data_IF_322104507650
#
_entry.id   IF_322104507650
#
_cell.length_a   1.000
_cell.length_b   1.000
_cell.length_c   1.000
_cell.angle_alpha   90.00
_cell.angle_beta   90.00
_cell.angle_gamma   90.00
#
_symmetry.space_group_name_H-M   'P 1'
#
loop_
_entity.id
_entity.type
_entity.pdbx_description
1 polymer ?
#
# COMPACT_ATOMS: atom_id res chain seq x y z
N UNK A 1 27.25 3.99 -60.91
CA UNK A 1 27.80 3.03 -60.13
C UNK A 1 28.74 3.35 -58.87
N UNK A 2 28.70 3.21 -57.83
CA UNK A 2 29.23 3.45 -56.36
C UNK A 2 30.69 3.67 -56.75
N UNK A 3 31.39 4.28 -55.91
CA UNK A 3 32.28 4.14 -55.03
C UNK A 3 32.77 5.92 -53.73
N UNK A 4 32.05 5.50 -52.63
CA UNK A 4 32.69 4.85 -51.92
C UNK A 4 33.93 6.30 -51.02
N UNK A 5 33.43 7.09 -49.34
CA UNK A 5 34.31 7.42 -48.40
C UNK A 5 35.27 8.71 -48.30
N UNK A 6 35.32 9.11 -47.33
CA UNK A 6 35.76 10.00 -46.49
C UNK A 6 36.64 11.39 -46.95
N UNK A 7 37.02 12.47 -46.19
CA UNK A 7 37.19 12.62 -44.88
C UNK A 7 37.25 14.47 -45.01
N UNK A 8 36.54 15.33 -43.93
CA UNK A 8 37.38 16.22 -43.19
C UNK A 8 36.85 17.96 -43.36
N UNK A 9 35.93 17.93 -42.63
CA UNK A 9 36.66 19.19 -41.50
C UNK A 9 36.73 20.74 -42.13
N UNK A 10 35.60 21.27 -41.63
CA UNK A 10 36.24 23.10 -41.52
C UNK A 10 35.08 23.09 -40.46
N UNK A 11 35.11 23.75 -39.35
CA UNK A 11 34.46 24.29 -38.15
C UNK A 11 34.51 25.91 -38.44
N UNK A 12 33.48 26.61 -38.85
CA UNK A 12 33.32 28.07 -38.62
C UNK A 12 32.07 28.44 -37.97
N UNK A 13 32.29 29.27 -36.60
CA UNK A 13 31.25 29.43 -35.75
C UNK A 13 30.26 30.57 -36.39
N UNK A 14 29.23 30.33 -36.19
CA UNK A 14 28.26 31.47 -36.16
C UNK A 14 27.52 31.18 -34.83
N UNK A 15 27.59 32.10 -34.05
CA UNK A 15 26.88 32.68 -32.66
C UNK A 15 25.31 32.94 -32.81
N UNK A 16 24.76 32.18 -32.64
CA UNK A 16 23.10 32.87 -32.79
C UNK A 16 22.60 32.40 -31.07
N UNK A 17 23.03 33.28 -30.24
CA UNK A 17 22.20 33.18 -29.10
C UNK A 17 21.16 31.99 -28.21
N UNK A 18 22.48 31.79 -27.68
CA UNK A 18 22.01 30.69 -26.21
C UNK A 18 20.71 31.76 -25.17
N UNK A 19 19.73 31.69 -26.08
CA UNK A 19 18.57 31.91 -25.05
C UNK A 19 18.15 30.80 -25.01
N UNK A 20 18.48 29.74 -23.84
CA UNK A 20 18.06 29.30 -23.02
C UNK A 20 16.92 29.92 -22.47
N UNK A 21 15.87 29.62 -23.15
CA UNK A 21 13.90 29.60 -22.44
C UNK A 21 14.42 28.74 -21.61
N UNK A 22 15.10 28.35 -20.53
CA UNK A 22 14.51 27.89 -18.80
C UNK A 22 13.10 28.28 -19.36
N UNK A 23 11.59 27.07 -19.91
CA UNK A 23 10.51 26.66 -19.90
C UNK A 23 10.34 27.59 -18.47
N UNK A 24 10.05 28.53 -18.62
CA UNK A 24 10.02 29.68 -17.36
C UNK A 24 9.28 28.87 -15.99
N UNK A 25 9.94 28.77 -15.07
CA UNK A 25 9.65 28.01 -13.87
C UNK A 25 8.39 28.40 -13.64
N UNK A 26 7.70 27.93 -13.56
CA UNK A 26 5.82 27.66 -13.23
C UNK A 26 6.01 28.63 -11.41
N UNK A 27 6.28 29.72 -11.37
CA UNK A 27 6.21 30.26 -10.24
C UNK A 27 4.90 29.87 -9.47
N UNK A 28 5.50 28.80 -8.40
CA UNK A 28 4.28 28.44 -7.80
C UNK A 28 3.56 29.59 -7.01
N UNK A 29 2.45 29.96 -7.57
CA UNK A 29 1.67 30.41 -6.07
C UNK A 29 0.62 29.05 -5.34
N UNK A 30 1.14 28.48 -4.06
CA UNK A 30 0.37 27.69 -3.55
C UNK A 30 -0.63 28.16 -3.48
N UNK A 31 -1.50 28.39 -3.96
CA UNK A 31 -2.98 28.38 -4.11
C UNK A 31 -3.85 27.54 -2.93
N UNK A 32 -3.35 26.41 -2.56
CA UNK A 32 -3.30 25.12 -1.78
C UNK A 32 -2.80 25.44 -0.73
N UNK A 33 -3.09 24.67 0.48
CA UNK A 33 -1.91 24.16 1.60
C UNK A 33 -2.49 23.11 2.14
N UNK A 34 -1.39 22.13 2.82
CA UNK A 34 -1.22 20.99 2.66
C UNK A 34 -1.31 20.57 4.45
N UNK A 35 -1.57 19.99 5.48
CA UNK A 35 -0.82 19.80 6.66
C UNK A 35 -0.96 18.41 7.28
N UNK A 36 0.32 18.04 7.16
CA UNK A 36 0.63 16.72 7.15
C UNK A 36 1.03 16.60 8.94
N UNK A 37 0.14 15.16 9.65
CA UNK A 37 -0.03 15.03 10.97
C UNK A 37 1.44 13.88 10.46
N UNK A 38 2.71 14.28 11.84
CA UNK A 38 3.58 13.38 12.22
C UNK A 38 3.38 12.85 13.44
N UNK A 39 3.58 12.04 14.01
CA UNK A 39 3.82 11.27 15.38
C UNK A 39 4.86 10.27 15.61
N UNK A 40 5.54 10.00 16.98
CA UNK A 40 6.29 8.90 16.94
C UNK A 40 5.71 7.79 16.31
N UNK A 41 6.71 6.70 15.92
CA UNK A 41 6.13 5.41 14.98
C UNK A 41 5.13 5.32 13.47
N UNK A 42 5.61 7.04 13.10
CA UNK A 42 4.70 7.10 12.26
C UNK A 42 5.34 6.42 10.60
N UNK A 43 4.51 5.47 9.99
CA UNK A 43 5.31 5.03 8.86
C UNK A 43 6.02 6.54 8.08
N UNK A 44 7.37 5.99 7.54
CA UNK A 44 7.59 7.40 6.30
C UNK A 44 7.12 7.09 5.12
N UNK A 45 6.68 6.13 4.83
CA UNK A 45 6.23 6.20 2.86
C UNK A 45 4.83 7.06 3.28
N UNK A 46 4.26 6.66 4.09
CA UNK A 46 2.44 7.32 4.12
C UNK A 46 2.66 8.84 4.19
N UNK A 47 3.90 9.17 4.72
CA UNK A 47 3.73 11.38 4.75
C UNK A 47 4.77 11.45 3.69
N UNK A 48 5.50 10.62 3.53
CA UNK A 48 6.76 11.17 2.36
C UNK A 48 6.35 11.24 0.56
N UNK A 49 5.88 9.83 0.64
CA UNK A 49 5.10 9.47 -0.76
C UNK A 49 4.33 10.82 -1.25
N UNK A 50 3.08 11.00 -0.24
CA UNK A 50 1.73 11.77 -0.53
C UNK A 50 2.68 13.46 -0.36
N UNK A 51 3.50 13.74 0.45
CA UNK A 51 4.88 15.01 0.84
C UNK A 51 5.34 15.28 -0.61
N UNK A 52 5.94 14.37 -1.67
CA UNK A 52 6.08 14.40 -2.65
C UNK A 52 5.37 15.00 -3.33
N UNK A 53 3.85 14.43 -3.95
CA UNK A 53 2.68 14.37 -4.53
C UNK A 53 2.40 15.90 -4.62
N UNK A 54 2.55 16.14 -3.40
CA UNK A 54 1.87 17.87 -3.06
C UNK A 54 2.40 18.39 -3.56
N UNK A 55 3.99 18.50 -3.30
CA UNK A 55 4.95 19.53 -3.33
C UNK A 55 4.88 19.49 -4.99
N UNK A 56 4.83 18.44 -6.06
CA UNK A 56 5.38 18.42 -7.31
C UNK A 56 3.58 19.01 -7.66
N UNK A 57 2.51 19.13 -7.06
CA UNK A 57 1.59 19.88 -7.66
C UNK A 57 1.46 21.25 -7.57
N UNK A 58 2.65 22.07 -6.68
CA UNK A 58 2.51 23.13 -6.26
C UNK A 58 2.03 23.67 -5.34
N UNK A 59 1.95 23.01 -4.28
CA UNK A 59 1.30 23.11 -3.37
C UNK A 59 1.79 23.76 -2.18
N UNK A 60 1.55 25.04 -1.04
CA UNK A 60 2.43 24.60 0.35
C UNK A 60 2.41 23.57 0.91
N UNK A 61 3.01 22.64 1.68
CA UNK A 61 3.36 21.64 2.81
C UNK A 61 4.09 22.12 3.57
N UNK A 62 3.06 21.66 4.55
CA UNK A 62 3.47 21.95 6.34
C UNK A 62 3.32 20.78 7.25
N UNK A 63 4.63 20.22 7.99
CA UNK A 63 4.32 19.29 8.89
C UNK A 63 4.49 19.65 9.74
N UNK A 64 3.06 19.25 10.60
CA UNK A 64 2.84 19.12 12.01
C UNK A 64 2.54 17.78 13.07
N UNK A 65 3.28 18.25 14.51
CA UNK A 65 2.80 17.19 15.71
C UNK A 65 2.65 17.92 16.86
N UNK A 66 2.18 16.95 17.92
CA UNK A 66 1.08 17.37 18.66
C UNK A 66 1.54 18.51 19.40
N UNK A 67 3.07 18.89 19.22
CA UNK A 67 3.37 19.59 20.93
C UNK A 67 4.48 20.29 19.87
N UNK A 68 4.97 20.07 18.68
CA UNK A 68 5.91 20.98 17.74
C UNK A 68 7.49 20.23 17.79
N UNK A 69 7.44 19.36 18.12
CA UNK A 69 8.83 18.69 18.85
C UNK A 69 8.99 17.86 17.84
N UNK A 70 10.66 17.18 17.60
CA UNK A 70 10.92 16.37 16.67
C UNK A 70 10.09 14.93 17.06
N UNK A 71 9.92 13.96 15.65
CA UNK A 71 9.20 12.44 16.19
C UNK A 71 10.75 11.88 15.82
N UNK A 72 10.16 10.72 16.15
CA UNK A 72 10.91 9.48 15.49
C UNK A 72 9.71 8.18 14.59
N UNK A 73 10.34 7.85 13.49
CA UNK A 73 9.67 7.42 12.60
C UNK A 73 9.58 5.77 13.46
N UNK A 74 8.38 5.36 12.81
CA UNK A 74 8.66 3.62 12.66
C UNK A 74 10.23 2.84 12.24
N UNK A 75 10.76 2.75 11.58
CA UNK A 75 12.51 3.07 10.87
C UNK A 75 13.26 3.69 11.50
N UNK A 76 12.59 4.16 12.58
CA UNK A 76 14.20 4.83 13.66
C UNK A 76 14.65 6.57 12.59
N UNK A 77 14.08 6.90 12.06
CA UNK A 77 14.18 8.13 11.13
C UNK A 77 13.72 9.31 11.72
N UNK A 78 15.12 10.20 12.57
CA UNK A 78 14.09 11.72 13.53
C UNK A 78 13.75 12.76 12.28
N UNK A 79 12.41 13.33 12.48
CA UNK A 79 11.76 14.05 11.87
C UNK A 79 11.18 15.30 12.29
N UNK A 80 12.02 16.51 12.36
CA UNK A 80 11.73 17.59 12.46
C UNK A 80 10.37 18.05 12.09
N UNK A 81 9.15 18.42 12.70
CA UNK A 81 8.16 19.27 12.34
C UNK A 81 7.94 20.48 11.94
N UNK A 82 7.13 21.17 11.29
CA UNK A 82 7.35 22.94 11.07
C UNK A 82 6.33 23.38 12.24
N UNK A 83 5.25 22.62 12.71
CA UNK A 83 4.82 23.86 13.68
C UNK A 83 4.11 22.56 14.64
N UNK A 84 3.21 22.68 16.00
CA UNK A 84 2.82 22.00 16.77
C UNK A 84 0.94 22.12 16.51
N UNK A 85 0.22 21.78 17.50
CA UNK A 85 -1.68 22.18 16.89
C UNK A 85 -1.81 23.21 17.23
N UNK A 86 -0.75 24.10 18.24
CA UNK A 86 -1.56 25.41 18.40
C UNK A 86 -1.41 26.36 17.38
N UNK A 87 0.08 26.30 16.68
CA UNK A 87 0.73 27.15 15.77
C UNK A 87 0.25 26.74 14.62
N UNK A 88 -0.14 25.71 14.41
CA UNK A 88 -0.47 24.94 12.82
C UNK A 88 -1.17 25.93 11.90
N UNK A 89 -0.70 26.62 10.56
CA UNK A 89 -2.12 27.37 9.44
C UNK A 89 -3.54 26.14 9.65
N UNK A 90 -3.99 27.27 9.21
CA UNK A 90 -5.22 26.55 8.11
C UNK A 90 -4.88 25.79 6.91
N UNK A 91 -5.16 24.63 6.36
CA UNK A 91 -5.17 24.18 5.11
C UNK A 91 -6.14 24.18 4.50
N UNK A 92 -6.35 23.43 3.29
CA UNK A 92 -6.96 22.98 2.49
C UNK A 92 -7.32 21.18 2.41
N UNK A 93 -6.35 20.67 3.13
CA UNK A 93 -6.90 19.56 4.11
C UNK A 93 -5.66 18.99 4.75
N UNK A 94 -6.04 18.09 5.50
CA UNK A 94 -5.10 17.53 6.85
C UNK A 94 -4.53 16.30 6.29
N UNK A 95 -3.67 15.83 6.19
CA UNK A 95 -3.31 14.09 5.60
C UNK A 95 -3.17 13.35 7.18
N UNK A 96 -3.63 12.35 7.81
CA UNK A 96 -3.36 11.29 8.91
C UNK A 96 -2.41 10.24 8.30
N UNK A 97 -1.23 10.37 8.88
CA UNK A 97 -0.61 8.74 8.28
C UNK A 97 -0.90 7.54 9.01
N UNK A 98 -0.75 6.40 8.66
CA UNK A 98 -0.30 5.22 9.71
C UNK A 98 0.83 4.55 10.54
N UNK A 99 1.10 3.61 10.76
CA UNK A 99 2.47 3.43 11.59
C UNK A 99 2.25 2.87 13.25
N UNK A 100 2.55 3.17 13.75
CA UNK A 100 2.59 2.94 15.09
C UNK A 100 1.54 4.00 15.93
N UNK A 101 0.52 3.38 15.61
CA UNK A 101 -0.93 4.65 16.13
C UNK A 101 -0.92 4.84 17.60
N UNK A 102 -0.46 3.57 17.91
CA UNK A 102 -1.15 3.92 19.27
C UNK A 102 -1.02 5.25 20.11
N UNK A 103 -0.31 5.66 20.44
CA UNK A 103 -0.45 6.98 20.82
C UNK A 103 -1.35 8.54 20.28
N UNK A 104 -1.72 8.36 19.18
CA UNK A 104 -2.52 9.48 18.74
C UNK A 104 -3.63 8.71 18.46
N UNK A 105 -4.60 7.21 18.56
CA UNK A 105 -5.08 6.54 18.52
C UNK A 105 -6.14 6.84 20.14
N UNK A 106 -5.24 6.67 21.06
CA UNK A 106 -5.33 7.34 22.36
C UNK A 106 -5.85 8.65 22.46
N UNK A 107 -4.83 9.63 21.98
CA UNK A 107 -4.79 10.85 22.21
C UNK A 107 -5.89 11.65 21.67
N UNK A 108 -6.85 12.35 22.73
CA UNK A 108 -7.93 13.33 22.95
C UNK A 108 -7.81 14.89 22.04
N UNK A 109 -6.20 15.54 22.48
CA UNK A 109 -6.28 16.53 21.89
C UNK A 109 -6.16 16.25 20.23
N UNK A 110 -5.39 15.04 19.51
CA UNK A 110 -4.97 14.77 18.51
C UNK A 110 -6.38 14.50 17.88
N UNK A 111 -7.63 14.01 18.44
CA UNK A 111 -8.80 13.79 17.87
C UNK A 111 -9.97 15.26 18.20
N UNK A 112 -9.23 16.45 18.90
CA UNK A 112 -9.82 17.07 18.92
C UNK A 112 -9.42 18.40 17.77
N UNK A 113 -7.97 18.23 17.45
CA UNK A 113 -7.65 19.47 16.23
C UNK A 113 -8.26 18.38 15.24
N UNK A 114 -8.09 17.63 14.96
CA UNK A 114 -8.73 16.55 13.87
C UNK A 114 -10.26 17.18 13.55
N UNK A 115 -10.96 17.49 14.82
CA UNK A 115 -12.70 17.44 14.29
C UNK A 115 -13.02 19.25 14.06
N UNK A 116 -11.76 20.12 14.52
CA UNK A 116 -11.98 21.19 14.99
C UNK A 116 -10.98 21.81 12.60
N UNK A 117 -10.49 21.29 12.11
CA UNK A 117 -9.53 20.90 10.94
C UNK A 117 -11.17 20.73 10.23
N UNK A 118 -11.69 19.46 10.70
CA UNK A 118 -12.87 18.95 9.09
C UNK A 118 -13.93 19.75 9.53
N UNK A 119 -14.09 20.55 11.12
CA UNK A 119 -15.39 21.92 11.23
C UNK A 119 -15.47 22.64 10.35
N UNK A 120 -14.01 23.52 10.14
CA UNK A 120 -13.66 24.29 9.18
C UNK A 120 -13.52 24.19 7.98
N UNK A 121 -14.00 23.23 7.01
CA UNK A 121 -14.39 22.36 6.07
C UNK A 121 -12.94 22.07 5.51
N UNK A 122 -11.81 21.79 6.14
CA UNK A 122 -10.69 21.09 5.76
C UNK A 122 -11.11 19.97 5.62
N UNK A 123 -10.58 18.99 3.88
CA UNK A 123 -10.63 18.03 3.88
C UNK A 123 -9.90 17.17 4.73
N UNK A 124 -10.16 15.66 5.00
CA UNK A 124 -8.89 14.62 5.83
C UNK A 124 -8.64 13.55 4.71
N UNK A 125 -7.36 13.08 4.75
CA UNK A 125 -7.06 12.15 3.72
C UNK A 125 -6.52 11.17 4.74
N UNK A 126 -6.46 10.00 5.00
CA UNK A 126 -6.22 8.79 6.42
C UNK A 126 -5.65 7.90 5.44
N UNK A 127 -4.32 7.52 6.27
CA UNK A 127 -3.55 6.67 5.19
C UNK A 127 -3.25 5.46 5.72
N UNK A 128 -3.02 4.40 5.11
CA UNK A 128 -2.82 2.99 5.75
C UNK A 128 -3.90 2.75 6.97
N UNK A 129 -3.21 2.54 8.33
CA UNK A 129 -3.96 2.42 9.41
C UNK A 129 -4.55 4.34 10.67
N UNK A 130 -3.98 4.74 9.66
CA UNK A 130 -4.13 6.09 9.87
C UNK A 130 -5.94 6.34 9.86
N UNK A 131 -6.52 5.45 8.97
CA UNK A 131 -8.30 5.28 9.50
C UNK A 131 -8.87 4.91 11.18
N UNK A 132 -7.61 4.54 11.36
CA UNK A 132 -8.16 4.27 12.59
C UNK A 132 -8.40 5.34 14.08
N UNK A 133 -7.32 6.39 13.31
CA UNK A 133 -7.29 7.50 14.49
C UNK A 133 -8.45 8.95 14.35
N UNK A 134 -8.95 8.63 12.89
CA UNK A 134 -10.28 8.81 12.08
C UNK A 134 -11.48 8.52 12.62
N UNK A 135 -11.59 7.32 12.73
CA UNK A 135 -12.50 7.02 13.32
C UNK A 135 -12.70 6.63 14.94
N UNK A 136 -11.67 6.57 15.35
CA UNK A 136 -11.78 7.22 17.53
C UNK A 136 -12.02 8.69 17.28
N UNK A 137 -11.71 9.89 16.44
CA UNK A 137 -11.82 11.13 16.76
C UNK A 137 -13.41 11.31 16.12
N UNK A 138 -14.23 10.04 15.55
CA UNK A 138 -15.90 9.85 15.34
C UNK A 138 -15.98 10.68 14.05
N UNK A 139 -14.96 10.96 13.78
CA UNK A 139 -15.20 11.57 11.95
C UNK A 139 -15.45 10.58 10.91
N UNK A 140 -15.91 9.28 10.70
CA UNK A 140 -15.83 8.07 9.70
C UNK A 140 -17.36 7.70 10.15
N UNK A 141 -17.79 7.80 11.56
CA UNK A 141 -19.35 7.11 11.39
C UNK A 141 -19.82 7.44 10.01
N UNK A 142 -21.12 6.36 10.09
CA UNK A 142 -21.76 6.57 8.74
C UNK A 142 -20.95 6.64 7.49
N UNK A 143 -19.99 7.04 7.29
CA UNK A 143 -19.24 7.28 5.92
C UNK A 143 -18.79 5.73 5.78
N UNK A 144 -18.52 5.85 4.38
CA UNK A 144 -17.37 4.50 3.69
C UNK A 144 -15.81 4.86 3.83
N UNK A 145 -15.24 4.30 4.10
CA UNK A 145 -13.63 4.61 4.48
C UNK A 145 -13.11 2.82 4.35
N UNK A 146 -11.62 2.95 3.68
CA UNK A 146 -10.89 1.80 3.76
C UNK A 146 -9.42 1.56 4.34
N UNK A 147 -8.76 1.01 4.91
CA UNK A 147 -7.52 0.79 5.75
C UNK A 147 -6.35 0.19 5.24
N UNK A 148 -5.28 0.01 5.63
CA UNK A 148 -4.47 -1.45 5.07
C UNK A 148 -4.98 -2.98 5.12
N UNK A 149 -4.42 -3.31 4.41
CA UNK A 149 -5.08 -4.73 4.00
C UNK A 149 -5.51 -5.54 4.94
N UNK A 150 -4.31 -5.88 6.10
CA UNK A 150 -4.33 -6.62 6.82
C UNK A 150 -5.31 -6.01 8.03
N UNK A 151 -5.21 -4.58 7.98
CA UNK A 151 -6.61 -3.64 9.32
C UNK A 151 -7.63 -4.35 8.77
N UNK A 152 -8.40 -4.24 7.26
CA UNK A 152 -9.67 -4.18 6.95
C UNK A 152 -10.69 -4.94 8.13
N UNK A 153 -10.40 -5.86 8.83
CA UNK A 153 -11.22 -6.50 9.08
C UNK A 153 -11.25 -5.88 11.26
N UNK A 154 -10.33 -5.61 11.19
CA UNK A 154 -9.92 -4.93 13.31
C UNK A 154 -10.65 -3.62 12.25
N UNK A 155 -10.89 -2.52 11.75
CA UNK A 155 -11.20 -1.53 11.77
C UNK A 155 -12.80 -1.38 11.72
N UNK A 156 -13.44 -2.82 11.16
CA UNK A 156 -15.18 -2.74 11.09
C UNK A 156 -15.15 -3.54 12.09
N UNK A 157 -14.29 -4.33 13.15
CA UNK A 157 -14.88 -5.02 14.66
C UNK A 157 -15.08 -3.63 15.21
N UNK A 158 -13.78 -2.90 15.08
CA UNK A 158 -13.64 -1.89 16.39
C UNK A 158 -14.54 -0.63 16.16
N UNK A 159 -14.90 -0.68 14.92
CA UNK A 159 -15.90 0.72 14.25
C UNK A 159 -16.84 0.36 13.53
N UNK A 160 -17.93 -0.05 14.17
CA UNK A 160 -18.97 -0.68 13.48
C UNK A 160 -19.83 -0.38 12.49
N UNK A 161 -20.13 1.34 13.08
CA UNK A 161 -20.91 2.53 12.17
C UNK A 161 -20.11 2.72 10.82
N UNK A 162 -18.81 2.16 10.80
CA UNK A 162 -17.92 3.37 9.86
C UNK A 162 -18.45 1.70 8.56
N UNK A 163 -18.65 1.63 7.18
CA UNK A 163 -18.88 1.24 6.11
C UNK A 163 -17.72 1.03 5.93
N UNK A 164 -16.70 0.05 6.30
CA UNK A 164 -15.65 -0.68 5.68
C UNK A 164 -15.45 -1.04 4.39
N UNK A 165 -14.96 -0.22 3.41
CA UNK A 165 -15.06 -1.27 2.16
C UNK A 165 -13.59 -1.96 1.85
N UNK A 166 -13.80 -2.98 1.20
CA UNK A 166 -12.30 -3.82 0.86
C UNK A 166 -11.96 -3.54 -0.39
N UNK A 167 -10.83 -4.32 -0.52
CA UNK A 167 -10.06 -4.23 -1.51
C UNK A 167 -10.13 -2.51 -2.39
N UNK A 168 -10.10 -1.70 -1.60
CA UNK A 168 -10.09 -0.19 -2.21
C UNK A 168 -8.75 0.06 -2.16
N UNK A 169 -8.31 1.14 -2.83
CA UNK A 169 -7.09 1.52 -3.21
C UNK A 169 -7.03 3.44 -2.27
N UNK A 170 -8.39 3.78 -3.00
CA UNK A 170 -8.78 5.30 -1.87
C UNK A 170 -10.39 4.70 -1.97
N UNK A 171 -11.11 5.15 -1.34
CA UNK A 171 -12.22 5.54 -0.88
C UNK A 171 -12.56 6.89 -0.62
N UNK A 172 -13.42 7.71 -1.33
CA UNK A 172 -13.51 9.01 -0.94
C UNK A 172 -15.26 9.58 -0.78
N UNK A 173 -15.59 10.00 0.51
CA UNK A 173 -16.82 9.89 1.40
C UNK A 173 -17.13 11.44 1.53
N UNK A 174 -16.63 11.94 0.28
CA UNK A 174 -16.94 13.69 0.35
C UNK A 174 -15.83 14.36 1.17
N UNK A 175 -16.06 14.68 2.26
CA UNK A 175 -15.08 15.39 2.97
C UNK A 175 -13.93 14.96 3.67
N UNK A 176 -13.93 13.25 4.03
CA UNK A 176 -12.95 12.54 4.14
C UNK A 176 -12.60 11.59 2.95
N UNK A 177 -11.09 11.23 2.72
CA UNK A 177 -10.24 10.36 1.98
C UNK A 177 -10.01 9.25 2.39
N UNK A 178 -9.74 7.85 2.57
CA UNK A 178 -9.02 7.21 3.38
C UNK A 178 -8.38 6.37 2.21
N UNK A 179 -7.51 5.97 2.17
CA UNK A 179 -6.33 4.80 1.50
C UNK A 179 -6.30 3.43 2.03
N UNK A 180 -5.77 2.48 0.95
CA UNK A 180 -5.18 1.26 1.79
C UNK A 180 -3.69 1.87 2.64
N UNK A 181 -2.70 0.52 2.84
CA UNK A 181 -1.56 0.91 3.40
C UNK A 181 -0.60 1.32 2.05
N UNK A 182 0.53 2.43 3.15
CA UNK A 182 1.82 2.67 2.57
C UNK A 182 1.50 3.40 0.82
N UNK A 183 2.44 2.63 -0.22
CA UNK A 183 1.88 3.50 -1.36
C UNK A 183 0.35 3.71 -1.87
N UNK A 184 -0.67 3.52 -1.22
CA UNK A 184 -1.68 4.08 -1.78
C UNK A 184 -1.68 5.42 -1.18
N UNK A 185 -1.24 6.07 -0.49
CA UNK A 185 -1.17 6.78 0.19
C UNK A 185 -1.02 7.91 -1.11
N UNK A 186 0.02 7.60 -2.02
CA UNK A 186 0.22 8.55 -3.04
C UNK A 186 -0.77 8.42 -4.00
N UNK A 187 -1.46 7.54 -4.30
CA UNK A 187 -2.80 7.31 -5.22
C UNK A 187 -3.78 8.12 -4.74
N UNK A 188 -3.65 8.53 -2.86
CA UNK A 188 -4.87 9.32 -2.60
C UNK A 188 -4.57 10.69 -2.73
N UNK A 189 -3.37 10.88 -2.53
CA UNK A 189 -2.40 12.47 -2.64
C UNK A 189 -2.68 12.88 -4.25
N UNK A 190 -2.61 11.91 -4.95
CA UNK A 190 -2.56 12.23 -6.37
C UNK A 190 -4.69 12.55 -7.02
N UNK A 191 -5.55 11.82 -6.34
CA UNK A 191 -7.03 12.13 -6.18
C UNK A 191 -7.26 13.37 -5.18
N UNK A 192 -6.59 13.69 -4.27
CA UNK A 192 -6.79 14.97 -3.48
C UNK A 192 -6.38 16.51 -4.70
N UNK A 193 -5.07 15.70 -5.27
CA UNK A 193 -4.37 16.76 -6.39
C UNK A 193 -6.16 17.10 -7.65
N UNK A 194 -6.21 15.89 -7.96
CA UNK A 194 -7.48 16.04 -9.03
C UNK A 194 -8.84 16.68 -8.42
N UNK A 195 -8.75 16.94 -7.22
CA UNK A 195 -9.71 17.23 -6.35
C UNK A 195 -9.83 18.72 -6.16
N UNK A 196 -8.67 19.33 -6.25
CA UNK A 196 -7.88 20.76 -5.73
C UNK A 196 -7.71 21.42 -6.90
N UNK A 197 -6.79 20.89 -7.59
CA UNK A 197 -6.65 21.32 -8.84
C UNK A 197 -6.66 20.73 -10.22
N UNK A 198 -7.31 19.60 -10.25
CA UNK A 198 -8.24 19.14 -11.34
C UNK A 198 -7.27 18.47 -11.79
N UNK A 199 -7.61 17.00 -12.74
CA UNK A 199 -7.11 15.64 -13.47
C UNK A 199 -5.71 15.93 -14.05
N UNK A 200 -6.08 17.06 -14.89
CA UNK A 200 -4.88 17.41 -15.54
C UNK A 200 -3.26 17.87 -15.06
N UNK A 201 -3.65 18.39 -13.71
CA UNK A 201 -2.71 18.52 -12.73
C UNK A 201 -2.37 17.09 -11.96
N UNK A 202 -3.03 16.60 -11.69
CA UNK A 202 -2.77 15.46 -11.34
C UNK A 202 -1.92 14.36 -11.80
N UNK A 203 -2.49 14.55 -13.19
CA UNK A 203 -1.31 13.26 -14.70
C UNK A 203 0.01 14.03 -14.57
N UNK A 204 -0.52 15.55 -14.73
CA UNK A 204 1.27 16.14 -14.72
C UNK A 204 2.16 15.44 -13.93
N UNK A 205 1.77 15.79 -12.41
CA UNK A 205 2.30 15.08 -11.07
C UNK A 205 3.02 13.78 -11.44
N UNK A 206 1.80 12.80 -12.00
CA UNK A 206 1.96 11.20 -12.04
C UNK A 206 3.65 11.02 -12.98
N UNK A 207 3.36 11.82 -13.90
CA UNK A 207 4.57 11.85 -14.94
C UNK A 207 6.13 12.60 -14.63
N UNK A 208 5.80 12.93 -14.04
CA UNK A 208 7.03 14.26 -13.29
C UNK A 208 7.50 13.41 -12.16
N UNK A 209 6.58 12.24 -11.46
CA UNK A 209 7.20 11.66 -10.79
C UNK A 209 7.38 9.91 -11.22
N UNK A 210 7.35 10.31 -12.28
CA UNK A 210 7.72 8.24 -12.60
C UNK A 210 6.83 7.76 -12.57
N UNK A 211 5.70 7.75 -11.69
CA UNK A 211 4.70 7.03 -11.23
C UNK A 211 3.32 6.59 -12.04
N UNK A 212 3.81 5.18 -12.15
CA UNK A 212 2.41 4.71 -13.29
C UNK A 212 1.11 4.78 -12.70
N UNK A 213 0.54 5.77 -12.68
CA UNK A 213 -0.98 5.81 -11.99
C UNK A 213 -1.66 5.43 -12.59
N UNK A 214 -2.85 4.51 -11.71
CA UNK A 214 -4.07 4.19 -11.90
C UNK A 214 -5.22 4.51 -11.53
N UNK A 215 -6.26 5.24 -11.55
CA UNK A 215 -6.65 6.71 -10.74
C UNK A 215 -8.24 5.28 -11.39
N UNK A 216 -8.76 4.56 -11.80
CA UNK A 216 -9.09 3.63 -12.00
C UNK A 216 -9.00 1.98 -11.42
N UNK A 217 -7.83 2.05 -11.28
CA UNK A 217 -6.99 0.81 -10.77
C UNK A 217 -7.91 0.44 -8.95
N UNK A 218 -8.05 -0.92 -9.63
CA UNK A 218 -8.73 -0.98 -7.53
C UNK A 218 -6.75 -2.03 -6.77
N UNK A 219 -6.92 -2.44 -6.08
CA UNK A 219 -6.19 -2.95 -5.24
C UNK A 219 -5.67 -3.64 -5.72
N UNK A 220 -4.26 -4.17 -6.55
CA UNK A 220 -3.05 -4.91 -7.14
C UNK A 220 -4.03 -6.36 -6.46
N UNK A 221 -4.39 -7.32 -7.07
CA UNK A 221 -5.18 -8.50 -6.52
C UNK A 221 -3.67 -9.51 -6.56
N UNK A 222 -2.23 -9.39 -7.30
CA UNK A 222 -1.63 -10.22 -7.02
C UNK A 222 -0.52 -9.64 -5.50
N UNK A 223 -0.93 -8.42 -4.83
CA UNK A 223 -0.09 -8.23 -3.90
C UNK A 223 -1.42 -8.76 -2.31
N UNK A 224 -2.42 -8.97 -2.70
CA UNK A 224 -3.73 -9.67 -1.99
C UNK A 224 -2.96 -11.11 -2.20
N UNK A 225 -2.89 -12.31 -3.09
CA UNK A 225 -2.28 -13.53 -3.15
C UNK A 225 -0.76 -13.61 -2.83
N UNK A 226 -0.11 -12.41 -2.96
CA UNK A 226 1.45 -12.34 -1.91
C UNK A 226 0.97 -12.36 -0.24
N UNK A 227 0.63 -10.91 0.13
CA UNK A 227 -0.26 -10.85 1.77
C UNK A 227 -0.70 -12.63 2.02
N UNK A 228 -1.70 -12.93 1.42
CA UNK A 228 -1.92 -14.04 1.80
C UNK A 228 -0.85 -15.27 1.91
N UNK A 229 0.53 -15.31 1.24
CA UNK A 229 0.72 -16.79 1.07
C UNK A 229 2.07 -16.96 1.72
N UNK A 230 2.42 -15.38 2.33
CA UNK A 230 3.48 -15.32 2.78
C UNK A 230 2.94 -15.58 4.50
N UNK A 231 1.68 -15.40 4.93
CA UNK A 231 1.07 -15.49 6.18
C UNK A 231 1.14 -16.67 6.58
N UNK A 232 0.73 -17.55 5.26
CA UNK A 232 -0.01 -18.96 5.57
C UNK A 232 0.87 -19.47 5.93
N UNK A 233 2.19 -19.98 5.11
CA UNK A 233 3.27 -21.23 5.76
C UNK A 233 3.59 -20.45 7.11
N UNK A 234 3.96 -19.37 7.15
CA UNK A 234 4.58 -19.02 8.70
C UNK A 234 3.86 -18.78 9.87
N UNK A 235 2.43 -19.09 9.34
CA UNK A 235 1.86 -18.74 10.56
C UNK A 235 0.68 -20.29 10.67
N UNK A 236 0.69 -21.08 9.80
CA UNK A 236 0.21 -22.52 9.90
C UNK A 236 0.60 -23.07 11.34
N UNK A 237 -0.55 -23.60 12.04
CA UNK A 237 0.02 -24.13 13.46
C UNK A 237 0.18 -25.77 12.83
N UNK A 238 1.36 -25.73 12.16
CA UNK A 238 1.61 -27.01 12.45
C UNK A 238 1.55 -28.12 13.98
N UNK A 239 1.68 -27.10 14.59
CA UNK A 239 1.20 -27.64 16.13
C UNK A 239 2.62 -28.16 16.93
N UNK A 240 2.93 -29.50 17.58
CA UNK A 240 4.04 -30.26 17.88
C UNK A 240 4.17 -31.31 16.18
N UNK A 241 3.45 -31.14 15.33
CA UNK A 241 3.73 -32.07 14.38
C UNK A 241 5.25 -31.55 13.39
N UNK A 242 5.36 -30.26 13.38
CA UNK A 242 6.85 -29.68 12.64
C UNK A 242 7.02 -28.23 13.13
N UNK A 243 7.71 -27.58 12.52
CA UNK A 243 8.15 -26.18 12.86
C UNK A 243 9.26 -25.53 11.66
N UNK A 244 9.09 -24.49 10.97
CA UNK A 244 9.55 -23.74 10.23
C UNK A 244 11.35 -23.88 10.27
N UNK A 245 12.12 -23.79 9.93
CA UNK A 245 13.35 -23.94 10.38
C UNK A 245 14.09 -22.89 8.89
N UNK A 246 13.66 -22.56 7.88
CA UNK A 246 14.15 -21.78 7.11
C UNK A 246 13.45 -21.03 5.79
N UNK A 247 12.96 -20.22 5.59
CA UNK A 247 12.20 -19.42 4.41
C UNK A 247 13.62 -19.48 3.22
N UNK A 248 13.51 -20.78 2.51
CA UNK A 248 14.57 -20.74 1.34
C UNK A 248 14.50 -19.81 0.28
N UNK A 249 13.47 -19.52 -0.23
CA UNK A 249 13.17 -18.37 -1.43
C UNK A 249 11.56 -18.20 -1.57
N UNK A 250 11.94 -16.60 -2.20
CA UNK A 250 10.64 -16.16 -2.51
C UNK A 250 11.01 -15.69 -3.63
N UNK A 251 10.09 -15.92 -4.81
CA UNK A 251 10.18 -15.13 -6.06
C UNK A 251 8.32 -14.84 -6.35
N UNK A 252 8.46 -13.69 -7.09
CA UNK A 252 6.53 -13.39 -7.69
C UNK A 252 6.90 -12.30 -8.22
N UNK A 253 6.20 -11.54 -8.95
CA UNK A 253 5.47 -10.64 -9.49
C UNK A 253 4.38 -10.46 -9.61
N UNK A 254 3.27 -9.42 -10.05
CA UNK A 254 1.92 -9.62 -10.46
C UNK A 254 1.00 -10.77 -11.14
N UNK A 255 1.88 -11.59 -11.93
CA UNK A 255 1.18 -12.74 -12.17
C UNK A 255 1.24 -14.10 -11.34
N UNK A 256 2.64 -14.63 -11.46
CA UNK A 256 2.83 -15.66 -9.99
C UNK A 256 3.73 -15.09 -8.73
N UNK A 257 3.74 -16.18 -7.32
CA UNK A 257 4.31 -16.16 -6.55
C UNK A 257 4.49 -17.54 -6.19
N UNK A 258 5.86 -17.72 -5.37
CA UNK A 258 6.08 -18.80 -4.73
C UNK A 258 7.45 -18.47 -3.92
N UNK A 259 6.84 -19.62 -2.92
CA UNK A 259 7.86 -19.44 -1.27
C UNK A 259 8.01 -20.59 -1.52
N UNK A 260 9.30 -21.31 -0.87
CA UNK A 260 10.16 -22.25 -0.30
C UNK A 260 10.35 -21.79 0.99
N UNK A 261 10.00 -23.25 2.13
CA UNK A 261 9.97 -23.31 3.29
C UNK A 261 10.96 -24.55 3.43
N UNK A 262 11.47 -24.88 4.51
CA UNK A 262 12.44 -26.18 5.44
C UNK A 262 11.49 -25.95 6.01
N UNK A 263 10.75 -27.31 6.40
CA UNK A 263 9.75 -27.42 7.28
C UNK A 263 10.89 -28.68 8.04
N UNK A 264 10.66 -28.80 9.64
CA UNK A 264 11.31 -30.01 10.13
C UNK A 264 9.88 -30.21 10.77
N UNK A 265 9.84 -31.84 10.37
CA UNK A 265 8.09 -32.37 10.78
C UNK A 265 8.74 -33.90 11.08
N UNK A 266 7.94 -34.52 11.83
CA UNK A 266 8.10 -35.84 12.41
C UNK A 266 7.15 -36.56 11.63
N UNK A 267 6.31 -35.67 10.76
CA UNK A 267 5.29 -35.88 9.73
C UNK A 267 5.92 -36.45 8.45
N UNK A 268 5.60 -37.74 7.62
CA UNK A 268 5.95 -37.88 6.30
C UNK A 268 5.42 -36.62 5.35
N UNK A 269 6.04 -36.50 4.34
CA UNK A 269 5.57 -35.32 3.07
C UNK A 269 4.00 -35.33 2.93
N UNK A 270 3.32 -36.46 3.13
CA UNK A 270 2.14 -36.56 2.74
C UNK A 270 1.37 -36.00 3.08
N UNK A 271 1.38 -36.78 4.81
CA UNK A 271 0.45 -36.22 5.80
C UNK A 271 0.75 -35.06 6.18
N UNK A 272 2.41 -34.02 6.01
CA UNK A 272 2.42 -32.83 5.93
C UNK A 272 1.85 -31.74 5.40
N UNK A 273 1.75 -32.39 3.76
CA UNK A 273 1.06 -31.46 3.13
C UNK A 273 -0.69 -31.52 3.68
N UNK A 274 -0.97 -32.59 3.77
CA UNK A 274 -2.21 -32.66 3.67
C UNK A 274 -2.90 -31.78 5.44
N UNK A 275 -1.75 -31.24 6.43
CA UNK A 275 -1.54 -30.85 7.64
C UNK A 275 -1.90 -29.67 7.29
N UNK A 276 -0.60 -29.22 6.38
CA UNK A 276 -0.60 -27.51 5.43
C UNK A 276 -1.72 -26.93 4.84
N UNK A 277 -2.41 -28.08 3.99
CA UNK A 277 -3.89 -27.98 2.89
C UNK A 277 -4.96 -27.61 4.14
N UNK A 278 -4.95 -28.07 5.49
CA UNK A 278 -6.06 -28.09 6.89
C UNK A 278 -5.87 -26.75 6.99
N UNK A 279 -4.69 -26.15 7.31
CA UNK A 279 -4.03 -25.31 7.64
C UNK A 279 -4.68 -23.71 6.93
N UNK A 280 -4.09 -23.69 5.56
CA UNK A 280 -4.52 -23.15 4.07
C UNK A 280 -5.92 -23.07 4.10
N UNK A 281 -6.64 -23.73 3.97
CA UNK A 281 -8.53 -24.17 3.94
C UNK A 281 -9.36 -22.93 5.27
N UNK A 282 -8.68 -23.55 6.53
CA UNK A 282 -9.36 -23.20 7.67
C UNK A 282 -9.24 -21.09 8.30
N UNK A 283 -7.76 -20.64 7.51
CA UNK A 283 -7.11 -19.64 7.29
C UNK A 283 -8.41 -18.66 6.20
N UNK A 284 -8.35 -19.61 5.13
CA UNK A 284 -9.33 -18.61 4.03
C UNK A 284 -10.85 -18.44 4.40
N UNK A 285 -11.10 -19.42 5.01
CA UNK A 285 -12.58 -18.91 5.18
C UNK A 285 -12.55 -18.25 6.61
N UNK A 286 -11.62 -18.27 7.41
CA UNK A 286 -11.71 -16.90 8.93
C UNK A 286 -11.15 -15.27 7.90
N UNK A 287 -10.43 -15.44 6.51
CA UNK A 287 -10.70 -14.43 5.86
C UNK A 287 -11.80 -13.57 4.97
N UNK A 288 -12.97 -14.58 5.03
CA UNK A 288 -13.98 -14.22 4.76
C UNK A 288 -13.64 -14.33 3.07
N UNK A 289 -13.02 -15.05 2.29
CA UNK A 289 -13.05 -15.08 1.18
C UNK A 289 -14.24 -16.29 0.63
N UNK A 290 -14.72 -16.14 0.11
CA UNK A 290 -16.00 -16.89 -0.67
C UNK A 290 -15.70 -18.37 -1.65
N UNK A 291 -15.92 -19.22 -1.16
CA UNK A 291 -16.24 -20.25 -1.94
C UNK A 291 -16.63 -20.01 -3.94
N UNK A 292 -16.05 -20.47 -4.71
CA UNK A 292 -15.10 -21.87 -4.51
C UNK A 292 -13.67 -21.79 -4.24
N UNK A 293 -13.66 -22.06 -3.79
CA UNK A 293 -11.96 -23.24 -3.24
C UNK A 293 -12.22 -24.43 -3.24
N UNK A 294 -12.11 -24.81 -4.26
CA UNK A 294 -11.87 -26.13 -4.85
C UNK A 294 -10.70 -26.66 -4.90
N UNK A 295 -10.31 -27.35 -3.85
CA UNK A 295 -9.18 -28.57 -3.89
C UNK A 295 -9.62 -29.51 -4.85
N UNK A 296 -8.69 -29.37 -6.20
CA UNK A 296 -8.91 -30.02 -7.05
C UNK A 296 -7.50 -31.15 -6.67
N UNK A 297 -6.99 -32.40 -6.81
CA UNK A 297 -6.87 -33.57 -6.24
C UNK A 297 -5.24 -33.14 -6.66
N UNK A 298 -4.53 -33.37 -5.53
CA UNK A 298 -3.16 -33.13 -5.46
C UNK A 298 -2.68 -32.27 -5.03
N UNK A 299 -2.91 -31.47 -4.08
CA UNK A 299 -2.43 -29.88 -3.32
C UNK A 299 -2.61 -28.86 -4.01
N UNK A 300 -3.87 -28.49 -4.92
CA UNK A 300 -4.14 -27.46 -5.85
C UNK A 300 -5.23 -26.61 -5.14
N UNK A 301 -5.47 -25.44 -5.10
CA UNK A 301 -6.77 -24.51 -5.05
C UNK A 301 -6.79 -23.44 -5.99
N UNK A 302 -7.68 -23.17 -6.45
CA UNK A 302 -8.54 -22.41 -7.09
C UNK A 302 -9.00 -21.11 -6.62
N UNK A 303 -9.59 -19.97 -6.82
CA UNK A 303 -10.34 -18.96 -6.51
C UNK A 303 -10.05 -17.66 -7.82
N UNK A 304 -10.90 -16.68 -7.67
CA UNK A 304 -11.24 -15.67 -8.13
C UNK A 304 -10.91 -14.45 -7.42
N UNK A 305 -10.14 -13.22 -7.76
CA UNK A 305 -9.80 -11.81 -7.35
C UNK A 305 -10.84 -11.37 -7.62
N UNK A 306 -10.60 -9.59 -7.08
CA UNK A 306 -11.50 -8.66 -7.21
C UNK A 306 -11.93 -8.28 -8.22
N UNK A 307 -11.13 -8.35 -9.44
CA UNK A 307 -11.35 -7.96 -10.51
C UNK A 307 -11.79 -9.39 -11.55
N UNK A 308 -11.78 -10.52 -10.79
CA UNK A 308 -12.40 -11.58 -11.76
C UNK A 308 -11.51 -12.06 -12.26
N UNK A 309 -9.98 -12.09 -11.53
CA UNK A 309 -9.46 -12.75 -12.58
C UNK A 309 -9.03 -14.38 -11.80
N UNK A 310 -8.98 -15.40 -12.49
CA UNK A 310 -8.67 -16.45 -12.08
C UNK A 310 -7.49 -16.58 -11.33
N UNK A 311 -7.27 -17.68 -10.67
CA UNK A 311 -5.56 -17.76 -9.44
C UNK A 311 -5.59 -19.39 -10.17
N UNK A 312 -4.80 -19.88 -9.85
CA UNK A 312 -4.37 -21.35 -9.29
C UNK A 312 -3.08 -21.10 -8.31
N UNK A 313 -3.58 -21.92 -7.28
CA UNK A 313 -2.47 -22.14 -6.54
C UNK A 313 -1.81 -23.49 -6.01
N UNK A 314 -0.93 -24.39 -6.26
CA UNK A 314 0.26 -25.31 -5.93
C UNK A 314 0.58 -25.54 -4.57
N UNK A 315 0.19 -26.26 -3.65
CA UNK A 315 1.34 -27.43 -2.58
C UNK A 315 2.20 -28.48 -3.01
N UNK A 316 3.46 -28.17 -2.82
CA UNK A 316 4.19 -29.53 -3.05
C UNK A 316 4.97 -29.42 -1.38
N UNK A 317 4.97 -30.59 -1.20
CA UNK A 317 5.83 -31.16 -0.09
C UNK A 317 6.78 -32.41 -0.36
N UNK A 318 8.22 -31.85 -0.07
CA UNK A 318 9.31 -33.31 -0.47
C UNK A 318 10.39 -32.79 0.87
N UNK A 319 10.89 -34.55 0.99
CA UNK A 319 11.86 -34.31 1.59
C UNK A 319 12.98 -33.92 1.22
N UNK A 320 14.00 -33.16 1.96
CA UNK A 320 14.94 -32.91 1.53
C UNK A 320 16.18 -33.88 2.29
N UNK A 321 16.22 -34.61 0.73
CA UNK A 321 17.61 -35.70 0.81
C UNK A 321 18.97 -35.34 1.91
N UNK A 322 19.03 -36.43 2.38
CA UNK A 322 20.34 -36.30 3.40
C UNK A 322 19.87 -35.89 4.67
N UNK A 323 18.74 -34.87 4.49
CA UNK A 323 18.43 -34.54 5.50
C UNK A 323 17.33 -35.41 7.20
N UNK A 324 16.75 -35.92 7.89
CA UNK A 324 16.15 -36.80 8.38
C UNK A 324 14.86 -35.76 8.41
N UNK A 325 13.89 -35.89 8.61
CA UNK A 325 12.46 -35.15 8.68
C UNK A 325 12.61 -33.68 8.51
N UNK A 326 13.05 -33.42 7.29
CA UNK A 326 13.40 -32.38 7.08
C UNK A 326 12.41 -32.22 5.15
N UNK A 327 11.60 -31.28 5.36
CA UNK A 327 10.61 -31.10 4.17
C UNK A 327 10.88 -29.82 3.74
N UNK A 328 11.37 -29.66 2.55
CA UNK A 328 11.04 -28.85 1.43
C UNK A 328 9.51 -28.25 0.96
N UNK A 329 8.95 -27.48 1.60
CA UNK A 329 7.69 -26.80 1.37
C UNK A 329 7.27 -26.08 0.16
N UNK A 330 6.97 -25.93 -0.80
CA UNK A 330 6.60 -25.28 -1.48
C UNK A 330 5.47 -25.09 -1.64
N UNK A 331 4.69 -23.47 -1.70
CA UNK A 331 3.93 -22.94 -2.18
C UNK A 331 3.87 -22.01 -3.77
N UNK A 332 2.94 -22.18 -4.50
CA UNK A 332 2.94 -21.61 -5.56
C UNK A 332 1.69 -21.20 -6.05
N UNK A 333 2.12 -19.48 -6.27
CA UNK A 333 0.17 -19.40 -7.01
C UNK A 333 0.75 -18.59 -8.24
N UNK A 334 0.14 -18.57 -9.16
CA UNK A 334 0.22 -18.42 -10.98
C UNK A 334 -1.66 -17.82 -10.90
N UNK A 335 -2.00 -16.43 -11.73
CA UNK A 335 -3.10 -16.13 -12.51
C UNK A 335 -2.74 -16.65 -14.00
N UNK A 336 -3.93 -17.29 -13.73
CA UNK A 336 -4.62 -18.02 -14.88
C UNK A 336 -5.34 -17.03 -16.28
N UNK A 337 -4.81 -17.30 -17.48
CA UNK A 337 -5.17 -16.86 -18.67
C UNK A 337 -6.76 -16.79 -18.09
N UNK A 338 -7.39 -15.60 -18.55
CA UNK A 338 -9.36 -15.42 -18.82
C UNK A 338 -9.40 -16.18 -19.39
N UNK A 339 -10.43 -17.04 -19.34
CA UNK A 339 -10.89 -18.04 -20.26
C UNK A 339 -11.56 -17.47 -20.91
N UNK A 340 -10.93 -17.85 -22.61
CA UNK A 340 -11.71 -17.70 -23.72
C UNK A 340 -13.28 -18.25 -23.56
N UNK A 341 -14.42 -17.35 -23.43
CA UNK A 341 -15.51 -17.73 -23.60
C UNK A 341 -15.99 -18.59 -24.69
N UNK A 342 -15.87 -19.78 -24.00
CA UNK A 342 -16.95 -20.42 -25.36
C UNK A 342 -18.59 -20.36 -25.16
#
# INVERSE_FOLDING_TARGET
MRSIRHLLLVLALLGLAHGSARADAVVPNPDKKIAILLFDGVDIIDFAGPFEVFLSAGMDVVTVSPDGKSVTSAGGMKIAPSHGYADAPAADAVLVPGGGIGRVVGDSATHAWLRTRQARGELLLGVCNGAFTLARAGLLDGLRATTTADNVDALRRAHPRVQVVRNARVVDSGRIVTTGGLSAGIDGALHLVTRLKGAGRAQFVAEVLEYNWQPEGSFLPALRAFHLMHQTVADSDLGDAGRIETLVSTEGDERRWQYVWHVRSSLDSTALAARIDTSLAAERQQMGMQPPFTASPGHRWRFTDSDGHPWEETLQVTPVAGTPQLHEVRLGIVRQPAGTGG
#
